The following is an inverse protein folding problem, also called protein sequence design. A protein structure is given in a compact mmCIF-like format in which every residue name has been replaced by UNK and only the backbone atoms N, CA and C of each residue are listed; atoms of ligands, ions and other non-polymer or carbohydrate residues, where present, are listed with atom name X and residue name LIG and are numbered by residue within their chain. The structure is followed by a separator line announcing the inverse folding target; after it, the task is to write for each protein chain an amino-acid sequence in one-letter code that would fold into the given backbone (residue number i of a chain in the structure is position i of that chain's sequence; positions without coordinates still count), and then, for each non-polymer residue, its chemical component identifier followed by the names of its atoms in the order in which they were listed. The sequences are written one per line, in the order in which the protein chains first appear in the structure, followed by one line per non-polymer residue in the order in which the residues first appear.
data_IF_405480301057
#
_entry.id   IF_405480301057
#
_cell.length_a   1.000
_cell.length_b   1.000
_cell.length_c   1.000
_cell.angle_alpha   90.00
_cell.angle_beta   90.00
_cell.angle_gamma   90.00
#
_symmetry.space_group_name_H-M   'P 1'
#
loop_
_entity.id
_entity.type
_entity.pdbx_description
1 polymer ?
#
# COMPACT_ATOMS: atom_id res chain seq x y z
N UNK A 1 10.56 6.31 14.40
CA UNK A 1 10.63 4.98 15.32
C UNK A 1 9.52 3.55 15.08
N UNK A 2 8.75 4.02 15.14
CA UNK A 2 7.38 2.33 15.24
C UNK A 2 7.90 1.61 14.34
N UNK A 3 8.40 2.22 12.69
CA UNK A 3 8.77 1.73 11.73
C UNK A 3 10.22 0.71 11.42
N UNK A 4 10.81 1.43 12.32
CA UNK A 4 12.54 0.63 12.30
C UNK A 4 12.67 -1.05 12.83
N UNK A 5 13.72 -1.47 12.34
CA UNK A 5 13.77 -2.77 12.44
C UNK A 5 12.62 -3.61 11.53
N UNK A 6 11.27 -2.90 11.21
CA UNK A 6 10.38 -3.86 10.38
C UNK A 6 10.94 -3.92 9.17
N UNK A 7 10.48 -4.73 7.95
CA UNK A 7 10.11 -4.39 6.84
C UNK A 7 9.09 -4.36 6.24
N UNK A 8 8.83 -3.54 5.67
CA UNK A 8 7.31 -2.25 5.50
C UNK A 8 7.02 -2.36 4.20
N UNK A 9 5.41 -2.48 4.09
CA UNK A 9 5.21 -2.34 2.25
C UNK A 9 4.60 -1.04 2.34
N UNK A 10 4.75 0.16 1.80
CA UNK A 10 4.09 1.00 1.19
C UNK A 10 2.85 0.34 0.14
N UNK A 11 1.70 1.25 0.17
CA UNK A 11 1.19 1.06 -1.08
C UNK A 11 -0.40 1.80 -1.10
N UNK A 12 1.01 2.72 -2.45
CA UNK A 12 0.13 3.82 -2.76
C UNK A 12 -1.00 3.65 -3.44
N UNK A 13 -1.98 4.34 -3.43
CA UNK A 13 -3.22 4.11 -4.26
C UNK A 13 -4.45 5.42 -4.54
N UNK A 14 -5.15 5.93 -5.71
CA UNK A 14 -6.35 6.81 -5.52
C UNK A 14 -7.43 5.89 -5.80
N UNK A 15 -7.83 5.25 -4.91
CA UNK A 15 -9.38 4.41 -5.32
C UNK A 15 -10.44 5.41 -4.80
N UNK A 16 -11.69 5.28 -4.87
CA UNK A 16 -12.64 6.11 -4.54
C UNK A 16 -13.80 5.63 -3.57
N UNK A 17 -14.28 6.15 -2.77
CA UNK A 17 -15.48 6.46 -2.03
C UNK A 17 -16.58 5.96 -2.69
N UNK A 18 -16.34 6.40 -3.56
CA UNK A 18 -17.80 6.49 -4.85
C UNK A 18 -17.46 6.51 -6.68
N UNK A 19 -18.13 5.49 -7.02
CA UNK A 19 -18.72 4.67 -6.58
C UNK A 19 -17.61 3.63 -5.82
N UNK A 20 -17.94 2.91 -5.02
CA UNK A 20 -17.31 2.14 -4.58
C UNK A 20 -17.08 0.71 -5.01
N UNK A 21 -15.97 0.88 -5.81
CA UNK A 21 -15.20 0.11 -7.24
C UNK A 21 -14.28 -0.72 -6.30
N UNK A 22 -13.92 -2.28 -6.45
CA UNK A 22 -13.15 -2.85 -5.56
C UNK A 22 -12.24 -3.68 -6.22
N UNK A 23 -10.63 -3.04 -5.34
CA UNK A 23 -9.67 -3.40 -5.59
C UNK A 23 -9.17 -4.80 -4.67
N UNK A 24 -10.62 -5.84 -4.70
CA UNK A 24 -10.95 -7.14 -3.63
C UNK A 24 -9.60 -7.66 -3.30
N UNK A 25 -8.90 -8.17 -4.31
CA UNK A 25 -7.89 -9.50 -4.46
C UNK A 25 -6.67 -9.24 -3.54
N UNK A 26 -5.96 -7.50 -4.17
CA UNK A 26 -4.91 -7.03 -3.78
C UNK A 26 -4.73 -6.57 -2.20
N UNK A 27 -6.08 -5.98 -1.88
CA UNK A 27 -5.77 -4.78 -0.44
C UNK A 27 -6.93 -6.26 0.55
N UNK A 28 -7.60 -7.50 0.08
CA UNK A 28 -7.70 -8.11 1.51
C UNK A 28 -6.73 -9.03 1.37
N UNK A 29 -5.90 -9.31 0.37
CA UNK A 29 -4.38 -10.44 0.30
C UNK A 29 -3.64 -9.50 1.71
N UNK A 30 -3.36 -7.92 1.16
CA UNK A 30 -2.89 -7.36 2.25
C UNK A 30 -2.76 -7.51 3.74
N UNK A 31 -4.47 -7.13 3.83
CA UNK A 31 -4.85 -7.36 5.51
C UNK A 31 -4.95 -8.66 6.09
N UNK A 32 -4.47 -9.60 4.90
CA UNK A 32 -4.26 -10.99 5.46
C UNK A 32 -2.56 -11.31 6.05
N UNK A 33 -2.01 -10.88 4.84
CA UNK A 33 -0.85 -10.74 4.93
C UNK A 33 0.16 -9.81 6.23
N UNK A 34 -0.81 -8.80 6.51
CA UNK A 34 -0.07 -7.77 7.67
C UNK A 34 -1.00 -8.62 8.94
N UNK A 35 -2.10 -9.48 9.13
CA UNK A 35 -2.29 -10.12 10.35
C UNK A 35 -1.61 -11.30 10.21
N UNK A 36 -1.03 -12.22 9.48
CA UNK A 36 -0.01 -13.75 9.27
C UNK A 36 1.22 -13.03 9.49
N UNK A 37 1.56 -11.86 9.25
CA UNK A 37 3.05 -11.88 9.26
C UNK A 37 3.22 -10.30 10.48
N UNK A 38 2.12 -10.37 11.36
CA UNK A 38 2.49 -9.63 12.64
C UNK A 38 3.55 -9.73 13.27
N UNK A 39 3.88 -10.87 13.49
CA UNK A 39 4.84 -11.38 15.18
C UNK A 39 6.43 -11.22 14.03
N UNK A 40 6.67 -11.26 12.79
CA UNK A 40 7.94 -11.42 11.54
C UNK A 40 8.33 -10.03 11.61
N UNK A 41 7.70 -8.85 11.95
CA UNK A 41 8.24 -7.77 11.71
C UNK A 41 7.78 -7.11 10.48
N UNK A 42 6.44 -7.49 10.30
CA UNK A 42 6.17 -7.22 8.57
C UNK A 42 5.31 -5.75 9.50
N UNK A 43 4.84 -4.94 8.50
CA UNK A 43 3.59 -3.82 8.82
C UNK A 43 3.15 -3.78 7.14
N UNK A 44 1.87 -3.36 7.27
CA UNK A 44 1.44 -3.07 5.94
C UNK A 44 1.30 -1.10 6.19
N UNK A 45 1.28 -0.42 5.65
CA UNK A 45 0.56 0.80 5.56
C UNK A 45 0.45 1.37 3.99
N UNK A 46 -1.53 1.33 3.98
CA UNK A 46 -2.00 1.97 2.60
C UNK A 46 -1.64 3.53 2.74
N UNK A 47 -1.10 4.92 1.47
CA UNK A 47 -0.93 5.72 1.25
C UNK A 47 -2.21 5.97 0.16
N UNK A 48 -3.09 6.76 0.84
CA UNK A 48 -4.32 7.29 -0.12
C UNK A 48 -3.59 8.54 -1.02
N UNK A 49 -3.63 8.48 -1.81
CA UNK A 49 -2.65 9.62 -2.78
C UNK A 49 -3.71 10.47 -3.58
N UNK A 50 -5.10 10.64 -3.42
CA UNK A 50 -6.46 11.08 -4.08
C UNK A 50 -6.27 13.02 -3.90
N UNK A 51 -6.72 12.91 -5.59
CA UNK A 51 -6.55 14.38 -5.73
C UNK A 51 -7.13 15.41 -4.42
N UNK A 52 -7.90 15.18 -3.54
CA UNK A 52 -8.81 16.25 -2.57
C UNK A 52 -7.57 16.27 -1.49
N UNK A 53 -6.34 15.47 -1.24
CA UNK A 53 -5.45 15.68 -0.89
C UNK A 53 -4.36 16.76 -0.69
N UNK A 54 -4.64 17.33 -1.94
CA UNK A 54 -3.58 17.92 -3.03
C UNK A 54 -3.82 19.70 -2.94
N UNK A 55 -4.76 19.73 -2.47
CA UNK A 55 -5.46 20.75 -1.83
C UNK A 55 -6.06 21.33 -0.75
N UNK A 56 -5.43 22.38 0.09
CA UNK A 56 -6.06 22.39 1.71
C UNK A 56 -7.48 22.49 1.61
N UNK A 57 -8.38 23.41 1.09
CA UNK A 57 -9.59 22.63 1.31
C UNK A 57 -10.26 21.75 0.90
N UNK A 58 -9.90 20.75 0.74
CA UNK A 58 -10.12 19.21 0.48
C UNK A 58 -9.38 18.57 0.94
N UNK A 59 -8.72 18.52 1.49
CA UNK A 59 -8.09 17.36 2.73
C UNK A 59 -8.60 16.69 3.25
N UNK A 60 -9.65 18.08 3.90
CA UNK A 60 -10.57 17.07 5.01
C UNK A 60 -11.77 15.97 4.27
N UNK A 61 -12.19 15.95 2.30
CA UNK A 61 -13.06 15.44 1.68
C UNK A 61 -12.14 14.69 1.43
N UNK A 62 -11.07 14.05 0.90
CA UNK A 62 -9.72 13.47 1.06
C UNK A 62 -9.49 12.00 1.97
N UNK A 63 -9.29 12.96 3.10
CA UNK A 63 -9.07 11.74 4.67
C UNK A 63 -10.42 11.12 4.62
N UNK A 64 -11.67 11.57 4.42
CA UNK A 64 -13.31 11.16 4.62
C UNK A 64 -12.84 9.78 3.66
N UNK A 65 -12.76 9.85 2.38
CA UNK A 65 -13.02 9.36 1.04
C UNK A 65 -12.03 7.78 1.58
N UNK A 66 -10.61 8.26 1.67
CA UNK A 66 -9.66 7.16 2.43
C UNK A 66 -9.95 6.37 3.56
N UNK A 67 -10.94 6.99 4.27
CA UNK A 67 -11.29 5.94 5.66
C UNK A 67 -12.84 5.00 4.93
N UNK A 68 -13.14 5.77 4.50
CA UNK A 68 -14.93 4.91 4.05
C UNK A 68 -14.09 3.90 3.02
N UNK A 69 -13.00 3.76 2.08
CA UNK A 69 -12.48 2.60 1.79
C UNK A 69 -11.67 1.31 2.85
N UNK A 70 -11.28 2.29 3.68
CA UNK A 70 -10.45 1.53 5.13
C UNK A 70 -11.84 0.53 5.34
N UNK A 71 -12.84 1.04 5.76
CA UNK A 71 -14.19 0.61 6.90
C UNK A 71 -14.52 -0.24 5.84
N UNK A 72 -15.21 0.30 4.29
CA UNK A 72 -15.98 -0.90 3.21
C UNK A 72 -14.80 -1.68 3.66
N UNK A 73 -13.31 -1.62 2.72
CA UNK A 73 -12.44 -3.05 2.71
C UNK A 73 -12.04 -4.05 4.30
N UNK A 74 -12.83 -3.55 5.28
CA UNK A 74 -12.29 -3.65 6.64
C UNK A 74 -10.82 -4.10 6.95
N UNK A 75 -10.25 -2.62 6.46
CA UNK A 75 -8.48 -2.69 7.04
C UNK A 75 -8.08 -2.55 7.94
N UNK A 76 -7.55 -3.35 8.84
CA UNK A 76 -6.45 -2.89 9.99
C UNK A 76 -5.23 -2.22 10.08
N UNK A 77 -4.46 -2.14 8.92
CA UNK A 77 -3.07 -1.65 9.05
C UNK A 77 -3.04 -0.13 8.65
N UNK A 78 -2.68 0.82 8.96
CA UNK A 78 -2.43 2.20 8.99
C UNK A 78 -2.88 2.59 7.85
N UNK A 79 -3.45 3.90 7.79
CA UNK A 79 -3.99 4.19 6.20
C UNK A 79 -3.05 5.58 6.44
N UNK A 80 -1.86 5.99 6.04
CA UNK A 80 -1.80 7.19 5.56
C UNK A 80 -2.38 7.89 4.64
N UNK A 81 -2.05 9.37 4.13
CA UNK A 81 -2.31 10.58 3.06
C UNK A 81 -1.44 11.31 2.65
N UNK A 82 -0.93 11.51 1.28
CA UNK A 82 0.06 12.14 0.73
C UNK A 82 -0.48 13.15 0.04
N UNK A 83 -0.24 14.37 -0.08
CA UNK A 83 -0.32 15.25 -0.85
C UNK A 83 0.71 14.88 -2.59
N UNK A 84 0.89 14.01 -2.85
CA UNK A 84 1.62 13.70 -3.93
C UNK A 84 3.10 13.61 -4.09
N UNK A 85 3.76 14.58 -3.04
CA UNK A 85 5.04 14.97 -2.87
C UNK A 85 6.13 13.53 -2.38
N UNK A 86 4.99 12.52 -1.79
CA UNK A 86 5.91 11.41 -1.27
C UNK A 86 5.33 10.23 -2.62
N UNK A 87 5.19 10.07 -3.28
CA UNK A 87 4.81 9.51 -4.30
C UNK A 87 5.27 9.84 -5.31
N UNK A 88 5.72 11.17 -5.62
CA UNK A 88 6.64 11.63 -6.60
C UNK A 88 7.96 11.16 -6.50
N UNK A 89 8.67 11.48 -4.84
CA UNK A 89 9.86 11.28 -4.65
C UNK A 89 10.43 9.85 -4.56
N UNK A 90 9.14 8.86 -4.68
CA UNK A 90 9.65 7.21 -4.80
C UNK A 90 9.30 6.77 -6.24
N UNK A 91 8.57 7.52 -7.31
CA UNK A 91 8.78 7.57 -8.78
C UNK A 91 7.06 6.92 -8.93
N UNK A 92 6.35 8.82 -8.92
CA UNK A 92 4.96 8.22 -9.88
C UNK A 92 4.67 7.29 -11.08
N UNK A 93 4.02 6.42 -10.75
CA UNK A 93 3.74 5.23 -12.32
C UNK A 93 3.33 6.40 -13.54
N UNK A 94 2.26 6.78 -12.91
CA UNK A 94 1.49 7.72 -14.28
C UNK A 94 2.13 8.86 -15.06
N UNK A 95 3.43 9.73 -14.60
CA UNK A 95 4.25 10.16 -14.86
C UNK A 95 5.25 9.25 -16.74
N UNK A 96 5.34 8.24 -16.03
CA UNK A 96 5.50 6.89 -17.74
C UNK A 96 4.49 6.10 -18.38
N UNK A 97 2.98 6.89 -17.95
CA UNK A 97 1.99 5.78 -18.34
C UNK A 97 1.62 5.14 -17.45
N UNK A 98 2.64 4.45 -16.73
CA UNK A 98 1.89 3.35 -16.02
C UNK A 98 1.05 3.74 -14.90
N UNK A 99 0.31 2.67 -14.32
CA UNK A 99 -0.77 3.23 -13.41
C UNK A 99 -0.85 2.59 -12.18
N UNK A 100 -1.51 3.26 -10.80
CA UNK A 100 -1.60 3.31 -9.74
C UNK A 100 -2.06 1.55 -9.70
N UNK A 101 -2.15 0.65 -8.25
CA UNK A 101 -1.14 1.50 -7.23
C UNK A 101 0.22 1.19 -7.43
N UNK A 102 1.31 1.62 -6.88
CA UNK A 102 2.78 1.80 -6.36
C UNK A 102 2.75 1.25 -5.21
N UNK A 103 3.27 -0.01 -5.12
CA UNK A 103 4.45 -1.00 -3.97
C UNK A 103 5.79 -0.64 -3.99
N UNK A 104 5.98 -0.01 -2.54
CA UNK A 104 7.06 0.11 -2.50
C UNK A 104 7.65 -1.23 -1.01
N UNK A 105 8.54 -1.99 -1.07
CA UNK A 105 9.21 -3.17 -0.32
C UNK A 105 10.09 -2.13 0.00
N UNK A 106 10.13 -2.30 1.62
CA UNK A 106 11.22 -1.32 2.33
C UNK A 106 11.68 -2.43 3.54
N UNK A 107 13.03 -2.97 3.40
CA UNK A 107 13.28 -3.71 4.32
C UNK A 107 13.73 -3.71 5.82
N UNK A 108 14.13 -4.32 6.74
CA UNK A 108 13.74 -4.04 8.13
C UNK A 108 15.76 -2.95 8.71
N UNK A 109 16.36 -3.09 7.60
CA UNK A 109 17.53 -1.90 7.18
C UNK A 109 17.47 -0.63 6.83
N UNK A 110 16.24 -0.65 6.76
CA UNK A 110 15.58 1.24 5.69
C UNK A 110 15.98 1.09 4.25
N UNK A 111 16.27 0.28 3.56
CA UNK A 111 16.59 0.08 2.23
C UNK A 111 15.31 -0.42 1.30
N UNK A 112 14.84 0.28 0.22
CA UNK A 112 14.21 -0.55 -0.93
C UNK A 112 14.31 -1.73 -1.77
N UNK A 113 13.97 -2.88 -1.36
CA UNK A 113 14.33 -3.90 -2.01
C UNK A 113 13.28 -3.97 -3.71
N UNK A 114 12.09 -3.78 -3.24
CA UNK A 114 11.25 -3.85 -4.53
C UNK A 114 10.37 -2.80 -4.76
N UNK A 115 9.87 -2.15 -5.84
CA UNK A 115 9.18 -1.41 -6.40
C UNK A 115 7.93 -2.20 -7.71
N UNK A 116 6.74 -2.29 -7.54
CA UNK A 116 5.66 -2.58 -8.37
C UNK A 116 4.92 -1.56 -8.94
N UNK A 117 4.64 -1.55 -9.71
CA UNK A 117 4.08 -0.33 -10.43
C UNK A 117 2.34 -0.94 -11.21
N UNK A 118 1.84 -0.68 -10.60
CA UNK A 118 0.01 -1.24 -11.01
C UNK A 118 -0.43 -2.66 -9.87
N UNK A 119 -1.14 -3.73 -10.67
CA UNK A 119 -1.86 -4.19 -10.26
C UNK A 119 -0.67 -5.64 -10.23
N UNK A 120 -0.69 -6.38 -9.40
CA UNK A 120 -0.05 -7.74 -8.85
C UNK A 120 -0.81 -8.69 -9.95
N UNK A 121 -0.21 -9.94 -10.00
CA UNK A 121 -1.03 -11.31 -10.80
C UNK A 121 -1.85 -11.70 -9.26
N UNK A 122 -2.80 -12.53 -9.09
CA UNK A 122 -3.40 -13.15 -7.79
C UNK A 122 -3.44 -14.75 -8.56
N UNK A 123 -2.81 -15.19 -7.59
CA UNK A 123 -3.11 -16.91 -7.82
C UNK A 123 -3.80 -16.94 -6.66
N UNK A 124 -5.24 -18.07 -6.89
CA UNK A 124 -6.23 -18.56 -5.90
C UNK A 124 -5.82 -19.14 -5.02
N UNK A 125 -4.46 -20.08 -4.94
CA UNK A 125 -3.63 -20.55 -4.23
C UNK A 125 -2.75 -20.17 -3.33
N UNK A 126 -2.25 -19.46 -4.26
CA UNK A 126 -0.94 -19.15 -3.60
C UNK A 126 -0.60 -17.09 -3.24
N UNK A 127 -1.79 -16.03 -3.41
CA UNK A 127 -1.69 -15.07 -3.13
C UNK A 127 -1.08 -14.57 -4.00
N UNK A 128 -0.57 -13.09 -3.50
CA UNK A 128 0.51 -12.63 -4.72
C UNK A 128 1.84 -13.15 -4.39
N UNK A 129 2.00 -13.83 -5.30
CA UNK A 129 3.36 -15.06 -5.67
C UNK A 129 4.60 -14.04 -5.36
N UNK A 130 4.62 -13.25 -6.15
CA UNK A 130 6.08 -12.11 -6.70
C UNK A 130 6.28 -11.14 -5.35
N UNK A 131 5.10 -10.60 -4.51
CA UNK A 131 5.24 -9.84 -3.06
C UNK A 131 5.67 -10.90 -2.34
N UNK A 132 5.32 -12.30 -2.00
CA UNK A 132 5.43 -13.12 -0.97
C UNK A 132 6.95 -13.84 -1.26
N UNK A 133 7.63 -13.74 -2.78
CA UNK A 133 9.33 -14.27 -3.08
C UNK A 133 9.90 -12.99 -2.45
N UNK A 134 9.38 -11.43 -2.76
CA UNK A 134 10.09 -10.56 -1.82
C UNK A 134 10.57 -10.65 -0.62
N UNK A 135 9.16 -11.35 0.33
CA UNK A 135 9.35 -11.07 1.72
C UNK A 135 9.77 -11.96 2.26
N UNK A 136 10.22 -13.40 1.48
CA UNK A 136 10.87 -14.33 1.91
C UNK A 136 12.26 -14.25 1.83
N UNK A 137 13.03 -13.70 1.24
CA UNK A 137 14.49 -13.35 1.44
C UNK A 137 14.61 -12.69 2.52
N UNK A 138 13.97 -12.25 3.30
CA UNK A 138 14.37 -11.58 4.87
C UNK A 138 13.87 -12.61 5.78
N UNK A 139 12.72 -14.18 5.44
CA UNK A 139 12.74 -14.53 6.64
C UNK A 139 13.68 -15.80 7.09
N UNK A 140 15.04 -15.63 6.44
CA UNK A 140 16.15 -16.90 5.73
C UNK A 140 17.55 -15.71 6.50
N UNK A 141 17.51 -15.49 7.74
CA UNK A 141 18.62 -14.65 8.21
C UNK A 141 18.56 -14.28 9.39
#
# INVERSE_FOLDING_TARGET
DSLKGKTVILHFWDYKDSPLSEPYGQTGYLEFLNNRRRNQNLQVVGISTNGDLQTPENVARGRRSARKIAEFMNLSYPIGYDDGTLLKTLGDPRVSRGQLPLWVVIGADGKVKHYHAGFYEIDAAKGLKELEAVLSEDAGK
#
